data_IF_214978715172
#
_entry.id   IF_214978715172
#
_cell.length_a   1.000
_cell.length_b   1.000
_cell.length_c   1.000
_cell.angle_alpha   90.00
_cell.angle_beta   90.00
_cell.angle_gamma   90.00
#
_symmetry.space_group_name_H-M   'P 1'
#
loop_
_entity.id
_entity.type
_entity.pdbx_description
1 polymer ?
#
# COMPACT_ATOMS: atom_id res chain seq x y z
N UNK A 1 12.02 -21.23 -18.67
CA UNK A 1 13.34 -19.95 -18.12
C UNK A 1 12.13 -19.22 -17.18
N UNK A 2 13.22 -19.33 -16.15
CA UNK A 2 12.45 -19.30 -14.53
C UNK A 2 12.76 -17.84 -14.64
N UNK A 3 11.74 -16.27 -14.79
CA UNK A 3 11.66 -15.09 -14.52
C UNK A 3 12.09 -14.70 -13.15
N UNK A 4 13.33 -14.28 -12.67
CA UNK A 4 13.31 -13.98 -11.28
C UNK A 4 12.72 -12.46 -10.93
N UNK A 5 11.56 -12.77 -10.76
CA UNK A 5 11.08 -11.67 -10.25
C UNK A 5 11.41 -10.71 -9.20
N UNK A 6 11.72 -9.95 -8.99
CA UNK A 6 11.98 -8.47 -7.78
C UNK A 6 11.17 -8.08 -7.02
N UNK A 7 10.99 -9.00 -6.26
CA UNK A 7 9.87 -8.23 -5.14
C UNK A 7 10.48 -7.56 -4.18
N UNK A 8 9.67 -6.14 -3.72
CA UNK A 8 9.84 -5.22 -2.90
C UNK A 8 9.05 -5.65 -1.48
N UNK A 9 9.93 -5.44 -0.30
CA UNK A 9 9.18 -5.48 0.80
C UNK A 9 10.00 -4.39 2.07
N UNK A 10 8.70 -4.18 2.45
CA UNK A 10 9.14 -3.12 3.65
C UNK A 10 8.23 -3.71 5.15
N UNK A 11 9.25 -3.66 5.83
CA UNK A 11 8.85 -4.27 7.60
C UNK A 11 8.47 -2.91 8.25
N UNK A 12 7.39 -3.05 9.75
CA UNK A 12 7.14 -2.37 10.45
C UNK A 12 8.66 -2.16 11.58
N UNK A 13 8.23 -1.45 11.89
CA UNK A 13 10.10 -1.27 13.11
C UNK A 13 9.69 -2.21 14.00
N UNK A 14 8.57 -2.70 14.42
CA UNK A 14 8.31 -3.94 14.98
C UNK A 14 8.16 -5.40 14.97
N UNK A 15 8.50 -5.16 13.47
CA UNK A 15 8.78 -6.06 12.78
C UNK A 15 6.96 -7.32 12.39
N UNK A 16 5.72 -7.12 12.86
CA UNK A 16 4.75 -7.50 12.73
C UNK A 16 3.55 -7.38 11.71
N UNK A 17 4.05 -6.59 11.17
CA UNK A 17 3.67 -6.12 9.67
C UNK A 17 4.60 -6.30 8.22
N UNK A 18 4.38 -7.28 7.41
CA UNK A 18 5.04 -7.01 6.00
C UNK A 18 4.04 -6.70 4.88
N UNK A 19 4.75 -5.17 4.16
CA UNK A 19 4.34 -5.32 2.76
C UNK A 19 5.04 -5.65 1.62
N UNK A 20 4.35 -6.60 0.91
CA UNK A 20 4.98 -6.88 -0.27
C UNK A 20 4.79 -6.37 -1.56
N UNK A 21 5.33 -6.07 -2.53
CA UNK A 21 4.95 -5.55 -4.02
C UNK A 21 5.93 -5.82 -5.06
N UNK A 22 5.20 -6.16 -6.42
CA UNK A 22 5.66 -6.77 -7.54
C UNK A 22 6.63 -5.47 -8.02
N UNK A 23 5.88 -4.34 -7.97
CA UNK A 23 6.93 -3.59 -8.46
C UNK A 23 6.66 -2.02 -8.01
N UNK A 24 7.33 -1.14 -8.04
CA UNK A 24 6.93 0.85 -7.55
C UNK A 24 6.81 1.70 -8.56
N UNK A 25 6.93 1.47 -9.89
CA UNK A 25 6.27 1.94 -10.68
C UNK A 25 5.24 1.75 -11.48
N UNK A 26 4.29 2.82 -11.68
CA UNK A 26 3.05 2.39 -12.35
C UNK A 26 2.95 3.04 -14.13
N UNK A 27 2.54 2.62 -15.01
CA UNK A 27 2.03 3.23 -16.13
C UNK A 27 0.87 3.76 -16.02
N UNK A 28 0.78 4.97 -16.42
CA UNK A 28 -0.56 5.92 -16.82
C UNK A 28 -0.69 5.61 -18.34
N UNK A 29 -1.63 5.24 -18.59
CA UNK A 29 -1.88 5.03 -20.07
C UNK A 29 -3.11 5.94 -20.42
N UNK A 30 -3.44 6.97 -19.78
CA UNK A 30 -4.11 8.45 -20.48
C UNK A 30 -6.03 7.49 -19.78
N UNK A 31 -5.92 6.47 -20.74
CA UNK A 31 -7.50 5.82 -20.73
C UNK A 31 -7.69 4.94 -19.20
N UNK A 32 -6.07 4.70 -18.67
CA UNK A 32 -6.54 3.61 -17.39
C UNK A 32 -5.02 3.83 -16.46
N UNK A 33 -4.64 3.25 -15.41
CA UNK A 33 -3.46 3.52 -15.06
C UNK A 33 -3.57 1.77 -14.27
N UNK A 34 -1.85 1.39 -14.62
CA UNK A 34 -1.88 0.09 -13.79
C UNK A 34 -2.29 -0.15 -12.51
N UNK A 35 -2.82 -1.63 -12.47
CA UNK A 35 -3.32 -1.39 -10.74
C UNK A 35 -1.99 -1.16 -9.64
N UNK A 36 -2.17 -1.56 -8.32
CA UNK A 36 -1.05 -1.80 -7.21
C UNK A 36 -1.33 -2.88 -6.87
N UNK A 37 -0.07 -4.03 -7.36
CA UNK A 37 -0.41 -5.18 -6.97
C UNK A 37 0.37 -5.65 -5.59
N UNK A 38 -0.07 -5.95 -4.45
CA UNK A 38 0.54 -6.36 -3.42
C UNK A 38 -0.31 -7.44 -2.01
N UNK A 39 1.01 -7.61 -1.20
CA UNK A 39 0.24 -8.48 -0.13
C UNK A 39 0.89 -8.09 1.18
N UNK A 40 0.14 -7.93 2.13
CA UNK A 40 0.27 -7.98 3.59
C UNK A 40 0.67 -8.81 4.22
N UNK A 41 1.44 -9.84 4.76
CA UNK A 41 1.81 -10.30 6.06
C UNK A 41 1.56 -9.77 7.41
N UNK A 42 0.86 -10.56 7.95
CA UNK A 42 -0.15 -10.36 9.45
C UNK A 42 0.81 -10.93 10.51
N UNK A 43 1.52 -10.83 11.61
CA UNK A 43 0.92 -11.59 12.90
C UNK A 43 0.28 -11.22 13.64
N UNK A 44 -0.78 -12.85 13.44
CA UNK A 44 -2.24 -12.98 14.03
C UNK A 44 -2.41 -12.75 15.43
N UNK A 45 -1.22 -12.95 16.69
CA UNK A 45 -1.28 -12.65 18.05
C UNK A 45 -1.62 -11.27 17.85
N UNK A 46 -0.48 -10.09 17.04
CA UNK A 46 -0.77 -8.30 17.16
C UNK A 46 -2.17 -7.77 16.45
N UNK A 47 -2.78 -8.98 15.75
CA UNK A 47 -3.84 -8.21 15.09
C UNK A 47 -4.93 -8.50 15.50
N UNK A 48 -4.92 -9.72 16.55
CA UNK A 48 -5.99 -9.83 17.60
C UNK A 48 -7.02 -8.48 18.01
N UNK A 49 -7.68 -8.48 17.63
CA UNK A 49 -9.22 -7.37 17.98
C UNK A 49 -8.87 -5.86 17.29
N UNK A 50 -7.77 -5.90 16.40
CA UNK A 50 -7.65 -4.71 15.48
C UNK A 50 -7.94 -4.77 14.13
N UNK A 51 -8.22 -3.75 14.09
CA UNK A 51 -8.30 -3.86 11.74
C UNK A 51 -6.94 -2.76 11.37
N UNK A 52 -7.07 -3.63 10.21
CA UNK A 52 -5.16 -3.67 9.67
C UNK A 52 -6.10 -2.44 8.19
N UNK A 53 -5.48 -1.82 7.75
CA UNK A 53 -6.00 -0.71 6.48
C UNK A 53 -4.63 -0.75 5.45
N UNK A 54 -4.94 -0.33 4.25
CA UNK A 54 -4.24 -0.63 2.91
C UNK A 54 -4.44 1.04 2.52
N UNK A 55 -3.64 2.34 2.27
CA UNK A 55 -4.39 3.33 1.92
C UNK A 55 -3.04 3.49 0.72
N UNK A 56 -3.80 4.42 -0.32
CA UNK A 56 -3.36 4.46 -1.18
C UNK A 56 -3.19 6.20 -1.06
N UNK A 57 -2.70 7.59 -0.64
CA UNK A 57 -2.26 8.41 -0.33
C UNK A 57 -1.69 9.09 -1.88
N UNK A 58 -2.44 9.86 -2.28
CA UNK A 58 -1.34 11.04 -3.14
C UNK A 58 -1.31 12.67 -3.03
N UNK A 59 -0.48 12.72 -2.38
CA UNK A 59 -0.31 14.48 -2.07
C UNK A 59 0.58 15.11 -2.38
N UNK A 60 0.40 16.39 -3.00
CA UNK A 60 0.97 17.44 -3.83
C UNK A 60 1.65 18.35 -2.46
N UNK A 61 2.85 18.42 -2.20
CA UNK A 61 3.37 19.34 -1.20
C UNK A 61 4.22 20.43 -1.72
N UNK A 62 3.66 21.66 -1.12
CA UNK A 62 4.40 22.79 -1.40
C UNK A 62 5.18 23.44 -0.79
N UNK A 63 6.47 24.23 -0.81
CA UNK A 63 7.62 24.81 -0.48
C UNK A 63 8.48 23.29 0.14
N UNK A 64 9.23 23.48 0.59
CA UNK A 64 10.33 22.71 1.48
C UNK A 64 9.83 22.12 3.00
N UNK A 65 10.07 20.87 2.84
CA UNK A 65 9.41 20.48 4.48
C UNK A 65 10.03 20.61 5.33
N UNK A 66 11.21 21.66 5.55
CA UNK A 66 12.10 22.16 6.72
C UNK A 66 11.05 23.45 6.84
N UNK A 67 10.80 24.08 5.82
CA UNK A 67 9.65 25.14 6.16
C UNK A 67 8.28 24.87 6.60
N UNK A 68 7.98 23.55 7.56
CA UNK A 68 6.39 23.66 7.80
C UNK A 68 6.55 23.47 9.28
N UNK A 69 7.09 24.65 9.79
CA UNK A 69 6.79 24.91 11.21
C UNK A 69 5.24 25.11 12.13
N UNK A 70 5.40 25.57 12.96
CA UNK A 70 4.21 25.44 14.09
C UNK A 70 2.90 25.35 13.53
N UNK A 71 2.86 24.29 13.08
CA UNK A 71 1.56 23.19 12.39
C UNK A 71 0.68 23.78 10.96
N UNK A 72 1.85 24.41 10.61
CA UNK A 72 1.38 24.86 9.35
C UNK A 72 1.75 23.46 8.02
N UNK A 73 1.10 23.22 7.59
CA UNK A 73 1.39 21.67 6.39
C UNK A 73 1.09 22.47 5.47
N UNK A 74 2.64 22.49 4.67
CA UNK A 74 2.86 22.63 3.47
C UNK A 74 2.44 21.58 2.39
N UNK A 75 1.07 20.61 2.38
CA UNK A 75 0.99 19.65 1.39
C UNK A 75 -0.86 20.08 1.32
N UNK A 76 -1.25 19.61 0.22
CA UNK A 76 -2.65 18.96 -0.18
C UNK A 76 -2.69 17.64 -0.56
N UNK A 77 -3.90 17.28 0.12
CA UNK A 77 -3.93 15.65 -0.49
C UNK A 77 -5.11 15.52 -1.69
N UNK A 78 -4.19 15.22 -2.52
CA UNK A 78 -4.81 15.06 -3.95
C UNK A 78 -5.86 14.17 -4.17
N UNK A 79 -5.71 12.66 -3.39
CA UNK A 79 -6.45 11.62 -3.15
C UNK A 79 -5.89 10.84 -2.30
N UNK A 80 -7.40 9.99 -1.37
CA UNK A 80 -7.03 8.98 -0.96
C UNK A 80 -8.02 7.65 -1.10
N UNK A 81 -7.16 6.25 -1.11
CA UNK A 81 -8.01 5.06 -1.35
C UNK A 81 -7.38 4.63 0.17
N UNK A 82 -8.62 3.68 0.59
CA UNK A 82 -8.80 3.26 1.99
C UNK A 82 -8.93 1.70 1.71
N UNK A 83 -8.67 0.61 1.92
CA UNK A 83 -9.19 -0.39 2.28
C UNK A 83 -8.79 -1.54 3.57
N UNK A 84 -9.85 -2.36 3.81
CA UNK A 84 -9.78 -2.75 5.04
C UNK A 84 -9.41 -4.23 4.59
N UNK A 85 -7.84 -4.17 5.09
CA UNK A 85 -7.24 -6.02 4.70
C UNK A 85 -7.60 -6.95 5.70
N UNK A 86 -7.55 -6.46 7.24
CA UNK A 86 -8.26 -6.90 8.33
C UNK A 86 -8.68 -7.00 9.25
N UNK A 87 -9.95 -7.39 9.81
CA UNK A 87 -9.92 -8.88 9.41
C UNK A 87 -10.73 -8.93 7.39
N UNK A 88 -10.69 -9.71 7.17
CA UNK A 88 -10.82 -9.92 5.48
C UNK A 88 -12.35 -9.41 5.32
N UNK A 89 -12.40 -8.78 4.65
CA UNK A 89 -13.71 -8.52 4.04
C UNK A 89 -15.00 -9.86 3.88
N UNK A 90 -16.44 -9.35 4.03
CA UNK A 90 -16.79 -10.95 3.41
C UNK A 90 -17.28 -10.86 1.82
N UNK A 91 -17.36 -9.96 1.29
CA UNK A 91 -16.88 -9.67 -0.02
C UNK A 91 -15.95 -8.90 -0.97
N UNK A 92 -14.73 -9.87 -1.63
CA UNK A 92 -13.80 -9.04 -2.46
C UNK A 92 -14.66 -9.01 -3.66
N UNK A 93 -14.27 -7.56 -3.63
CA UNK A 93 -14.28 -6.62 -4.92
C UNK A 93 -13.88 -6.66 -5.87
N UNK A 94 -12.61 -7.53 -6.07
CA UNK A 94 -11.61 -7.59 -6.79
C UNK A 94 -11.06 -9.36 -7.06
N UNK A 95 -11.01 -9.35 -8.21
CA UNK A 95 -10.09 -11.12 -8.60
C UNK A 95 -8.43 -10.81 -8.13
N UNK A 96 -7.64 -12.05 -7.56
CA UNK A 96 -6.34 -11.95 -6.77
C UNK A 96 -5.39 -11.93 -8.03
N UNK A 97 -4.82 -11.26 -8.35
CA UNK A 97 -3.68 -11.31 -9.55
C UNK A 97 -2.53 -12.35 -9.25
N UNK A 98 -2.19 -12.77 -10.06
CA UNK A 98 -1.02 -13.87 -10.77
C UNK A 98 -0.16 -14.04 -9.45
N UNK A 99 0.00 -12.72 -8.93
CA UNK A 99 1.70 -12.17 -8.15
C UNK A 99 0.90 -12.96 -6.79
N UNK A 100 -0.18 -12.39 -6.54
CA UNK A 100 -1.51 -12.50 -4.83
C UNK A 100 -1.41 -13.93 -4.86
N UNK A 101 -1.57 -14.95 -5.65
CA UNK A 101 -1.38 -16.41 -5.79
C UNK A 101 -0.61 -16.67 -5.58
N UNK A 102 0.32 -16.31 -5.93
CA UNK A 102 1.69 -17.13 -5.56
C UNK A 102 2.65 -16.51 -5.13
N UNK A 103 1.80 -16.01 -3.99
CA UNK A 103 2.86 -15.48 -2.61
C UNK A 103 2.48 -16.28 -1.37
#
# INVERSE_FOLDING_TARGET
MVYNFKVFRKCTPNGKHTLYMAKREFVDHISFVEPIDGVVMLDEEYVRARKVFVQVVCTFRYGREEDEVMGLNFYKELYLASEQVYPPPEKQSYELSKTQVRS
#
